data_IF_985817598425
#
_entry.id   IF_985817598425
#
_cell.length_a   1.000
_cell.length_b   1.000
_cell.length_c   1.000
_cell.angle_alpha   90.00
_cell.angle_beta   90.00
_cell.angle_gamma   90.00
#
_symmetry.space_group_name_H-M   'P 1'
#
loop_
_entity.id
_entity.type
_entity.pdbx_description
1 polymer ?
#
# COMPACT_ATOMS: atom_id res chain seq x y z
N UNK A 1 16.48 9.63 -19.11
CA UNK A 1 14.79 8.87 -19.43
C UNK A 1 14.55 9.17 -17.88
N UNK A 2 14.68 7.89 -16.98
CA UNK A 2 15.03 8.07 -15.35
C UNK A 2 14.43 9.38 -14.65
N UNK A 3 15.73 10.12 -15.20
CA UNK A 3 15.64 11.45 -14.52
C UNK A 3 14.35 12.20 -15.27
N UNK A 4 14.10 11.72 -16.14
CA UNK A 4 12.81 13.06 -16.59
C UNK A 4 11.88 12.37 -16.31
N UNK A 5 11.28 10.72 -16.55
CA UNK A 5 10.16 10.14 -16.14
C UNK A 5 9.60 11.00 -14.22
N UNK A 6 10.81 10.90 -13.00
CA UNK A 6 10.74 10.71 -12.11
C UNK A 6 10.83 12.70 -11.77
N UNK A 7 11.26 13.35 -12.70
CA UNK A 7 11.22 14.53 -12.97
C UNK A 7 9.65 15.13 -12.85
N UNK A 8 8.81 14.40 -13.61
CA UNK A 8 7.72 14.52 -13.94
C UNK A 8 6.69 14.13 -13.29
N UNK A 9 6.90 12.72 -12.01
CA UNK A 9 6.42 12.60 -11.45
C UNK A 9 6.60 13.53 -10.18
N UNK A 10 7.71 14.04 -9.46
CA UNK A 10 8.06 14.91 -8.25
C UNK A 10 7.59 16.34 -8.48
N UNK A 11 7.89 16.71 -9.86
CA UNK A 11 7.92 18.12 -10.15
C UNK A 11 6.43 18.35 -10.43
N UNK A 12 5.39 17.52 -10.70
CA UNK A 12 4.17 17.29 -11.04
C UNK A 12 3.66 18.14 -12.53
N UNK A 13 4.89 17.68 -13.37
CA UNK A 13 5.30 18.59 -14.57
C UNK A 13 3.85 17.96 -15.58
N UNK A 14 3.42 19.14 -15.85
CA UNK A 14 1.91 18.66 -16.85
C UNK A 14 1.78 17.72 -18.13
N UNK A 15 3.44 17.60 -18.54
CA UNK A 15 3.10 16.59 -19.59
C UNK A 15 4.66 16.64 -20.05
N UNK A 16 4.91 15.81 -21.21
CA UNK A 16 5.99 15.95 -22.11
C UNK A 16 6.55 17.19 -22.43
N UNK A 17 5.93 17.70 -23.32
CA UNK A 17 6.04 19.13 -24.09
C UNK A 17 6.76 20.03 -23.05
N UNK A 18 6.30 20.20 -21.50
CA UNK A 18 6.97 21.25 -20.08
C UNK A 18 8.14 20.12 -20.06
N UNK A 19 8.30 19.36 -19.71
CA UNK A 19 9.57 18.26 -19.69
C UNK A 19 10.46 18.68 -20.56
N UNK A 20 9.91 18.69 -21.29
CA UNK A 20 11.46 19.15 -22.80
C UNK A 20 11.88 20.18 -22.16
N UNK A 21 11.11 21.52 -21.91
CA UNK A 21 11.16 22.67 -22.38
C UNK A 21 11.97 22.77 -20.71
N UNK A 22 11.52 22.29 -19.51
CA UNK A 22 12.67 22.39 -18.33
C UNK A 22 13.78 21.22 -18.67
N UNK A 23 13.88 20.89 -19.60
CA UNK A 23 15.54 19.85 -19.78
C UNK A 23 16.26 20.95 -20.62
N UNK A 24 15.56 21.10 -21.41
CA UNK A 24 16.15 22.10 -22.78
C UNK A 24 16.93 23.74 -21.25
N UNK A 25 16.04 24.33 -20.94
CA UNK A 25 16.13 25.50 -19.94
C UNK A 25 17.19 25.24 -19.08
N UNK A 26 16.81 24.66 -17.95
CA UNK A 26 16.81 23.78 -16.57
C UNK A 26 18.08 22.76 -16.61
N UNK A 27 17.72 21.83 -16.91
CA UNK A 27 17.84 20.47 -16.62
C UNK A 27 16.75 19.42 -15.97
N UNK A 28 17.55 18.46 -15.48
CA UNK A 28 16.47 17.68 -14.95
C UNK A 28 17.17 16.55 -14.18
N UNK A 29 17.20 16.83 -12.83
CA UNK A 29 17.79 16.37 -11.72
C UNK A 29 19.30 16.02 -12.08
N UNK A 30 19.73 14.68 -12.13
CA UNK A 30 21.22 14.80 -12.27
C UNK A 30 21.94 14.86 -13.94
N UNK A 31 20.94 15.14 -14.53
CA UNK A 31 21.24 15.50 -16.03
C UNK A 31 21.02 16.54 -16.60
N UNK A 32 22.04 17.71 -16.58
CA UNK A 32 22.00 18.91 -17.46
C UNK A 32 21.51 19.42 -18.23
N UNK A 33 21.39 20.80 -18.73
CA UNK A 33 20.71 21.09 -19.75
C UNK A 33 20.72 20.20 -21.18
N UNK A 34 19.61 19.76 -22.02
CA UNK A 34 20.21 18.83 -23.15
C UNK A 34 18.87 19.10 -23.90
N UNK A 35 18.74 19.84 -25.24
CA UNK A 35 18.02 19.95 -25.99
C UNK A 35 17.67 18.65 -27.01
N UNK A 36 16.30 18.45 -26.71
CA UNK A 36 16.05 17.12 -27.32
C UNK A 36 14.35 17.78 -27.86
N UNK A 37 13.55 17.11 -29.18
CA UNK A 37 12.70 17.15 -29.01
C UNK A 37 11.65 16.42 -28.56
N UNK A 38 10.29 16.97 -28.68
CA UNK A 38 9.10 16.15 -27.85
C UNK A 38 9.18 14.42 -28.39
N UNK A 39 9.12 14.57 -29.45
CA UNK A 39 9.18 13.33 -30.44
C UNK A 39 10.38 12.13 -30.13
N UNK A 40 11.48 12.77 -29.97
CA UNK A 40 12.75 11.66 -29.78
C UNK A 40 12.12 11.35 -28.35
N UNK A 41 11.61 11.92 -27.41
CA UNK A 41 11.58 11.72 -26.43
C UNK A 41 10.09 10.61 -26.22
N UNK A 42 8.93 11.04 -27.21
CA UNK A 42 7.85 9.99 -26.78
C UNK A 42 8.64 9.39 -27.49
N UNK A 43 8.88 9.07 -28.57
CA UNK A 43 9.89 7.20 -29.07
C UNK A 43 10.22 7.03 -28.03
N UNK A 44 11.45 7.26 -27.36
CA UNK A 44 12.21 6.76 -26.10
C UNK A 44 11.71 6.32 -25.00
N UNK A 45 10.14 6.96 -24.91
CA UNK A 45 9.16 6.33 -23.82
C UNK A 45 8.43 4.81 -24.36
N UNK A 46 8.51 5.42 -25.95
CA UNK A 46 7.83 3.63 -26.29
C UNK A 46 8.72 2.76 -26.53
N UNK A 47 10.08 3.06 -26.77
CA UNK A 47 11.22 1.76 -26.75
C UNK A 47 11.75 1.66 -25.76
N UNK A 48 12.14 2.29 -24.72
CA UNK A 48 13.07 2.29 -23.63
C UNK A 48 11.94 0.57 -22.97
N UNK A 49 12.26 -0.41 -22.83
CA UNK A 49 12.36 -1.45 -21.89
C UNK A 49 11.73 -0.37 -20.75
N UNK A 50 10.60 -0.87 -20.12
CA UNK A 50 10.14 -0.81 -18.83
C UNK A 50 10.67 -1.50 -17.65
N UNK A 51 10.88 -2.79 -18.33
CA UNK A 51 12.10 -3.57 -17.47
C UNK A 51 12.95 -3.06 -16.82
N UNK A 52 13.55 -2.12 -17.39
CA UNK A 52 14.84 -1.32 -16.78
C UNK A 52 14.27 -0.62 -16.03
N UNK A 53 13.38 0.33 -15.73
CA UNK A 53 12.48 0.70 -14.20
C UNK A 53 12.72 -0.42 -13.73
N UNK A 54 12.09 -1.29 -13.56
CA UNK A 54 11.73 -2.40 -12.66
C UNK A 54 12.95 -3.11 -11.74
N UNK A 55 14.02 -3.15 -12.54
CA UNK A 55 15.23 -3.34 -11.87
C UNK A 55 15.63 -1.97 -10.85
N UNK A 56 15.53 -1.14 -11.08
CA UNK A 56 15.53 0.66 -10.71
C UNK A 56 14.96 0.52 -9.42
N UNK A 57 13.40 0.28 -9.43
CA UNK A 57 12.72 -0.47 -8.58
C UNK A 57 13.05 -1.21 -7.40
N UNK A 58 13.44 -2.37 -8.16
CA UNK A 58 13.36 -3.45 -7.22
C UNK A 58 14.61 -3.13 -6.15
N UNK A 59 15.83 -2.26 -6.37
CA UNK A 59 16.69 -1.92 -5.57
C UNK A 59 16.30 -0.46 -4.52
N UNK A 60 15.96 0.15 -5.38
CA UNK A 60 14.61 1.01 -4.30
C UNK A 60 14.20 0.33 -3.18
N UNK A 61 13.27 -0.68 -3.20
CA UNK A 61 12.37 -1.56 -2.44
C UNK A 61 13.65 -1.56 -1.57
N UNK A 62 14.44 -2.75 -1.98
CA UNK A 62 15.33 -3.59 -1.41
C UNK A 62 16.39 -2.61 -0.24
N UNK A 63 16.63 -1.40 -0.49
CA UNK A 63 17.21 -0.39 0.14
C UNK A 63 16.35 0.43 1.40
N UNK A 64 15.17 0.52 0.79
CA UNK A 64 13.99 1.11 1.39
C UNK A 64 13.63 -0.18 2.56
N UNK A 65 13.63 -1.38 2.48
CA UNK A 65 13.41 -2.34 3.05
C UNK A 65 14.48 -2.36 4.53
N UNK A 66 15.66 -2.39 4.03
CA UNK A 66 16.84 -1.81 5.00
C UNK A 66 16.50 -1.25 5.86
N UNK A 67 16.56 -0.05 5.48
CA UNK A 67 16.18 1.22 6.96
C UNK A 67 14.86 1.33 7.13
N UNK A 68 13.89 0.77 6.83
CA UNK A 68 12.33 0.06 6.87
C UNK A 68 12.25 -0.43 8.64
N UNK A 69 13.27 -1.19 9.04
CA UNK A 69 13.63 -2.33 10.00
C UNK A 69 13.99 -1.27 11.53
N UNK A 70 14.48 -0.19 11.00
CA UNK A 70 14.82 0.70 12.10
C UNK A 70 13.55 1.75 12.24
N UNK A 71 12.62 1.88 11.69
CA UNK A 71 11.07 2.32 11.77
C UNK A 71 10.84 2.21 13.36
N UNK A 72 10.60 3.11 14.02
CA UNK A 72 9.51 2.75 15.62
C UNK A 72 7.82 2.66 14.67
N UNK A 73 7.56 1.67 15.42
CA UNK A 73 5.95 1.71 14.99
C UNK A 73 5.23 1.54 16.42
N UNK A 74 3.87 1.67 16.86
CA UNK A 74 3.52 1.84 17.79
C UNK A 74 3.39 0.57 18.63
N UNK A 75 3.89 0.47 19.91
CA UNK A 75 4.28 -0.89 20.88
C UNK A 75 3.38 -2.34 20.02
N UNK A 76 1.97 -1.94 20.38
CA UNK A 76 0.88 -2.74 19.80
C UNK A 76 1.24 -3.60 18.96
N UNK A 77 1.67 -2.74 17.75
CA UNK A 77 2.68 -3.13 16.29
C UNK A 77 3.55 -4.06 16.16
N UNK A 78 4.40 -3.74 17.17
CA UNK A 78 5.60 -4.46 17.18
C UNK A 78 5.90 -5.61 17.83
N UNK A 79 4.63 -5.72 18.91
CA UNK A 79 4.51 -7.10 19.10
C UNK A 79 4.02 -7.77 17.93
N UNK A 80 3.08 -7.73 17.71
CA UNK A 80 2.91 -8.14 15.86
C UNK A 80 3.56 -8.58 15.14
N UNK A 81 4.12 -7.55 14.98
CA UNK A 81 5.68 -7.38 13.24
C UNK A 81 6.33 -8.48 14.29
N UNK A 82 6.77 -8.45 15.32
CA UNK A 82 7.79 -10.04 15.95
C UNK A 82 7.51 -11.02 15.60
N UNK A 83 5.85 -11.59 15.57
CA UNK A 83 5.50 -12.99 15.20
C UNK A 83 5.52 -13.42 13.91
N UNK A 84 5.93 -12.65 13.40
CA UNK A 84 5.43 -12.83 11.42
C UNK A 84 6.41 -11.87 10.80
N UNK A 85 7.18 -13.53 9.94
CA UNK A 85 8.28 -12.76 8.90
C UNK A 85 8.13 -11.42 8.22
N UNK A 86 6.75 -11.48 7.68
CA UNK A 86 6.48 -9.94 7.30
C UNK A 86 4.77 -9.81 7.72
N UNK A 87 4.30 -8.62 7.76
CA UNK A 87 2.77 -8.29 7.93
C UNK A 87 2.69 -7.14 6.38
N UNK A 88 1.94 -7.89 5.85
CA UNK A 88 1.39 -7.31 4.01
C UNK A 88 -0.30 -7.07 3.89
N UNK A 89 -0.28 -5.77 3.57
CA UNK A 89 -1.21 -5.82 2.60
C UNK A 89 -1.06 -5.67 1.65
N UNK A 90 -2.82 -6.49 0.97
CA UNK A 90 -2.50 -6.42 -0.56
C UNK A 90 -3.85 -5.70 -1.15
N UNK A 91 -3.78 -5.03 -2.46
CA UNK A 91 -5.30 -4.38 -2.75
C UNK A 91 -4.83 -3.84 -4.32
N UNK A 92 -6.46 -4.33 -4.91
CA UNK A 92 -6.26 -3.91 -6.72
C UNK A 92 -6.42 -2.59 -6.47
N UNK A 93 -6.19 -1.91 -7.61
CA UNK A 93 -6.96 -0.77 -7.99
C UNK A 93 -7.04 -0.29 -9.36
N UNK A 94 -7.86 0.11 -9.89
CA UNK A 94 -8.01 0.17 -11.88
C UNK A 94 -7.77 1.77 -12.16
N UNK A 95 -6.66 1.95 -12.61
CA UNK A 95 -6.00 3.70 -13.43
C UNK A 95 -7.67 4.08 -13.87
N UNK A 96 -7.00 5.52 -14.56
CA UNK A 96 -8.19 5.90 -14.79
C UNK A 96 -7.85 6.15 -16.45
N UNK A 97 -8.53 6.99 -17.29
CA UNK A 97 -8.82 7.26 -18.49
C UNK A 97 -7.37 7.59 -19.11
N UNK A 98 -6.95 7.12 -19.91
CA UNK A 98 -5.42 7.42 -20.68
C UNK A 98 -6.16 9.08 -21.27
N UNK A 99 -5.63 10.06 -20.66
CA UNK A 99 -5.77 11.55 -21.33
C UNK A 99 -5.19 11.39 -22.57
N UNK A 100 -6.28 11.18 -24.20
CA UNK A 100 -5.68 11.60 -25.23
C UNK A 100 -5.62 12.98 -25.80
N UNK A 101 -4.99 13.50 -25.62
CA UNK A 101 -5.21 14.95 -26.45
C UNK A 101 -5.31 15.35 -28.16
N UNK A 102 -5.64 13.68 -28.83
CA UNK A 102 -6.24 14.10 -29.96
C UNK A 102 -7.32 13.61 -30.86
N UNK A 103 -7.86 14.18 -31.61
CA UNK A 103 -9.58 13.98 -32.09
C UNK A 103 -8.96 12.26 -32.58
N UNK A 104 -10.06 11.43 -32.22
CA UNK A 104 -10.71 10.40 -32.94
C UNK A 104 -11.87 9.79 -32.17
N UNK A 105 -12.66 9.09 -33.03
CA UNK A 105 -13.45 8.35 -32.92
C UNK A 105 -14.45 7.62 -31.31
N UNK A 106 -15.54 7.56 -31.65
CA UNK A 106 -16.84 7.66 -30.17
C UNK A 106 -16.01 6.62 -29.61
N UNK A 107 -15.55 5.17 -30.33
CA UNK A 107 -15.66 4.42 -29.51
C UNK A 107 -14.50 3.82 -29.17
N UNK A 108 -13.19 4.00 -29.47
CA UNK A 108 -12.05 4.36 -28.10
C UNK A 108 -11.93 5.50 -26.92
N UNK A 109 -13.00 5.93 -26.79
CA UNK A 109 -13.62 7.22 -25.44
C UNK A 109 -13.31 6.11 -24.30
N UNK A 110 -13.43 5.01 -24.21
CA UNK A 110 -13.46 4.04 -22.75
C UNK A 110 -12.56 3.46 -22.12
N UNK A 111 -11.19 3.21 -23.17
CA UNK A 111 -10.22 2.30 -22.70
C UNK A 111 -9.60 2.96 -21.17
N UNK A 112 -9.96 2.36 -20.18
CA UNK A 112 -8.69 2.54 -19.14
C UNK A 112 -7.68 2.32 -18.73
N UNK A 113 -6.67 2.76 -17.97
CA UNK A 113 -5.24 2.68 -17.82
C UNK A 113 -4.66 1.17 -17.72
N UNK A 114 -5.90 0.55 -17.32
CA UNK A 114 -5.41 -1.16 -16.72
C UNK A 114 -5.69 -1.08 -15.25
N UNK A 115 -5.14 -1.93 -14.68
CA UNK A 115 -5.46 -2.37 -13.32
C UNK A 115 -3.80 -2.77 -12.64
N UNK A 116 -3.89 -2.54 -11.28
CA UNK A 116 -2.77 -2.31 -10.53
C UNK A 116 -2.86 -3.29 -9.56
N UNK A 117 -1.85 -4.33 -9.05
CA UNK A 117 -2.08 -4.90 -7.83
C UNK A 117 -0.76 -4.22 -6.72
N UNK A 118 -1.15 -3.62 -5.43
CA UNK A 118 0.08 -2.90 -5.05
C UNK A 118 0.21 -3.81 -3.39
N UNK A 119 1.03 -4.36 -3.20
CA UNK A 119 1.64 -4.56 -1.82
C UNK A 119 2.36 -3.84 -1.12
N UNK A 120 2.07 -3.59 0.31
CA UNK A 120 2.73 -2.16 1.08
C UNK A 120 3.03 -3.54 2.67
N UNK A 121 4.26 -3.23 3.50
CA UNK A 121 4.02 -3.45 4.29
C UNK A 121 2.79 -2.61 5.82
N UNK A 122 2.10 -3.35 6.59
CA UNK A 122 1.06 -2.86 7.54
C UNK A 122 1.17 -1.74 7.73
N UNK A 123 2.80 -1.94 8.63
CA UNK A 123 2.91 -0.72 9.68
C UNK A 123 3.28 0.48 9.30
N UNK A 124 4.42 0.38 8.21
CA UNK A 124 5.22 1.44 7.84
C UNK A 124 4.67 2.03 6.33
N UNK A 125 3.62 0.86 6.30
CA UNK A 125 3.01 1.76 4.15
C UNK A 125 4.37 1.89 3.49
N UNK A 126 5.19 1.04 3.85
CA UNK A 126 6.82 0.69 2.99
C UNK A 126 5.85 0.22 1.80
N UNK A 127 6.26 0.46 0.42
CA UNK A 127 5.82 -0.57 -0.90
C UNK A 127 6.64 -1.67 -0.71
N UNK A 128 6.23 -2.78 -1.66
CA UNK A 128 6.66 -4.42 -1.23
C UNK A 128 7.00 -4.84 -2.54
N UNK A 129 6.07 -4.78 -3.75
CA UNK A 129 5.70 -4.91 -4.66
C UNK A 129 4.65 -4.46 -5.44
N UNK A 130 4.65 -4.54 -7.00
CA UNK A 130 3.36 -3.91 -7.90
C UNK A 130 3.33 -4.59 -8.64
N UNK A 131 2.53 -5.15 -9.19
CA UNK A 131 2.16 -5.59 -10.31
C UNK A 131 1.20 -4.69 -11.54
N UNK A 132 1.03 -5.07 -12.84
CA UNK A 132 0.10 -4.29 -13.82
C UNK A 132 -0.46 -5.17 -14.62
N UNK A 133 -1.39 -5.38 -15.20
CA UNK A 133 -2.08 -5.61 -16.10
C UNK A 133 -3.09 -4.42 -17.32
N UNK A 134 -2.94 -4.57 -18.40
CA UNK A 134 -3.73 -3.90 -18.98
C UNK A 134 -5.03 -4.25 -19.18
N UNK A 135 -5.64 -5.24 -18.74
CA UNK A 135 -6.98 -5.82 -18.29
C UNK A 135 -7.89 -5.08 -17.05
N UNK A 136 -8.65 -4.02 -17.41
CA UNK A 136 -9.08 -3.27 -16.11
C UNK A 136 -9.69 -4.08 -15.67
N UNK A 137 -10.42 -4.66 -15.92
CA UNK A 137 -12.22 -5.33 -15.58
C UNK A 137 -11.50 -6.62 -14.85
N UNK A 138 -10.05 -7.44 -14.79
CA UNK A 138 -9.60 -7.89 -14.38
C UNK A 138 -10.15 -8.18 -12.61
N UNK A 139 -10.18 -9.21 -12.33
CA UNK A 139 -10.57 -9.57 -10.67
C UNK A 139 -8.84 -9.86 -10.16
N UNK A 140 -9.07 -8.98 -8.91
CA UNK A 140 -7.63 -9.67 -8.18
C UNK A 140 -7.22 -10.68 -7.99
N UNK A 141 -7.98 -11.80 -7.95
CA UNK A 141 -7.29 -13.30 -7.91
C UNK A 141 -6.37 -13.44 -9.08
N UNK A 142 -6.26 -13.14 -10.08
CA UNK A 142 -5.34 -12.94 -10.82
C UNK A 142 -3.94 -12.86 -10.69
N UNK A 143 -3.78 -12.68 -9.71
CA UNK A 143 -2.59 -12.16 -8.53
C UNK A 143 -2.10 -13.23 -7.18
N UNK A 144 -3.22 -13.96 -6.96
CA UNK A 144 -3.03 -15.05 -6.11
C UNK A 144 -1.80 -15.82 -5.77
N UNK A 145 -1.63 -16.40 -7.13
CA UNK A 145 -0.33 -16.95 -7.39
C UNK A 145 1.25 -16.08 -6.94
N UNK A 146 1.01 -14.91 -7.47
CA UNK A 146 2.27 -13.89 -7.05
C UNK A 146 2.34 -13.43 -5.60
N UNK A 147 1.21 -13.40 -5.07
CA UNK A 147 1.47 -13.18 -3.71
C UNK A 147 0.90 -14.41 -2.67
N UNK A 148 0.93 -15.59 -3.05
CA UNK A 148 1.22 -16.64 -2.35
C UNK A 148 2.78 -16.56 -2.20
N UNK A 149 3.26 -16.67 -4.32
CA UNK A 149 5.06 -16.87 -4.05
C UNK A 149 6.00 -15.89 -3.42
N UNK A 150 5.63 -14.42 -3.90
CA UNK A 150 6.29 -13.31 -2.86
C UNK A 150 6.48 -13.28 -1.23
N UNK A 151 5.40 -13.62 -0.74
CA UNK A 151 5.13 -13.53 0.41
C UNK A 151 6.11 -14.89 1.44
N UNK A 152 7.25 -14.32 1.77
CA UNK A 152 7.50 -15.25 3.00
C UNK A 152 6.78 -16.34 3.57
N UNK A 153 7.64 -17.66 4.19
CA UNK A 153 6.89 -18.50 5.31
C UNK A 153 7.11 -17.59 6.23
N UNK A 154 5.83 -17.84 6.88
CA UNK A 154 5.55 -17.37 8.07
C UNK A 154 5.23 -15.60 8.20
N UNK A 155 4.76 -15.39 6.91
CA UNK A 155 4.13 -14.07 6.46
C UNK A 155 3.07 -14.04 6.42
N UNK A 156 2.35 -12.89 7.09
CA UNK A 156 0.77 -12.46 7.45
C UNK A 156 0.03 -11.91 6.44
N UNK A 157 -0.86 -11.90 5.04
CA UNK A 157 -1.31 -10.97 4.11
C UNK A 157 -2.63 -10.54 4.08
N UNK A 158 -2.86 -9.31 4.53
CA UNK A 158 -4.02 -8.35 4.88
C UNK A 158 -4.78 -8.52 3.30
N UNK A 159 -5.79 -8.76 3.00
CA UNK A 159 -6.61 -8.96 2.01
C UNK A 159 -8.31 -8.86 2.20
N UNK A 160 -8.53 -8.35 1.02
CA UNK A 160 -10.19 -7.93 1.14
C UNK A 160 -11.19 -9.08 0.80
N UNK A 161 -12.38 -9.24 0.69
CA UNK A 161 -12.78 -10.18 0.52
C UNK A 161 -13.39 -10.40 -1.09
N UNK A 162 -12.54 -9.94 -2.14
CA UNK A 162 -12.54 -10.36 -3.40
C UNK A 162 -11.24 -11.10 -3.75
N UNK A 163 -10.12 -11.85 -2.91
CA UNK A 163 -9.28 -12.87 -2.63
C UNK A 163 -9.86 -14.14 -2.06
N UNK A 164 -11.67 -14.41 -1.61
CA UNK A 164 -12.18 -15.15 -0.97
C UNK A 164 -11.96 -16.69 -1.66
N UNK A 165 -11.30 -17.44 -1.88
CA UNK A 165 -10.97 -18.33 -2.33
C UNK A 165 -10.42 -19.97 -1.31
N UNK A 166 -10.72 -20.74 -1.62
CA UNK A 166 -10.67 -21.94 -0.75
C UNK A 166 -9.29 -22.76 -1.50
N UNK A 167 -8.98 -22.54 -2.37
CA UNK A 167 -7.86 -23.00 -3.20
C UNK A 167 -6.53 -21.95 -2.88
N UNK A 168 -7.36 -20.80 -2.93
CA UNK A 168 -6.04 -20.09 -2.23
C UNK A 168 -5.36 -19.86 -0.10
N UNK A 169 -6.90 -20.47 0.19
CA UNK A 169 -6.26 -20.18 1.88
C UNK A 169 -5.83 -21.50 1.82
N UNK A 170 -6.07 -22.93 1.21
CA UNK A 170 -4.97 -23.99 1.30
C UNK A 170 -3.78 -23.90 0.75
N UNK A 171 -3.76 -23.32 -0.71
CA UNK A 171 -2.49 -22.75 -0.82
C UNK A 171 -1.61 -22.58 0.21
N UNK A 172 -1.88 -21.14 0.72
CA UNK A 172 -1.02 -19.93 1.88
C UNK A 172 -0.91 -21.18 3.21
N UNK A 173 -1.89 -21.99 3.30
CA UNK A 173 -1.89 -23.24 4.36
C UNK A 173 -0.77 -23.88 4.14
N UNK A 174 -0.58 -24.70 3.28
CA UNK A 174 0.44 -25.77 3.00
C UNK A 174 1.64 -25.16 2.56
N UNK A 175 1.90 -24.16 1.98
CA UNK A 175 3.10 -23.06 2.34
C UNK A 175 3.54 -22.58 3.63
N UNK A 176 2.22 -22.46 5.15
CA UNK A 176 3.17 -22.33 6.13
C UNK A 176 3.26 -20.36 6.22
N UNK A 177 1.72 -20.05 5.18
CA UNK A 177 1.89 -18.61 5.22
C UNK A 177 0.23 -18.29 5.35
N UNK A 178 0.21 -17.26 6.33
CA UNK A 178 -0.95 -16.68 6.84
C UNK A 178 -1.83 -15.65 6.06
N UNK A 179 -3.01 -15.24 5.96
CA UNK A 179 -4.11 -14.78 5.81
C UNK A 179 -4.87 -13.86 6.61
N UNK A 180 -5.27 -12.69 6.56
CA UNK A 180 -6.23 -12.46 7.04
C UNK A 180 -7.49 -11.62 6.45
N UNK A 181 -8.54 -12.12 5.94
CA UNK A 181 -10.02 -11.37 5.41
C UNK A 181 -11.15 -11.39 5.65
N UNK A 182 -11.73 -10.99 5.02
CA UNK A 182 -13.37 -11.15 5.43
C UNK A 182 -13.99 -12.20 5.12
N UNK A 183 -14.90 -12.63 6.42
CA UNK A 183 -15.37 -13.58 5.50
C UNK A 183 -16.76 -13.44 5.00
N UNK A 184 -17.16 -14.14 4.10
CA UNK A 184 -18.28 -14.32 2.94
C UNK A 184 -19.36 -14.71 3.25
N UNK A 185 -20.47 -13.88 3.21
CA UNK A 185 -21.87 -14.01 4.14
C UNK A 185 -22.35 -15.11 3.02
N UNK A 186 -22.95 -16.26 3.40
CA UNK A 186 -23.32 -17.07 3.39
C UNK A 186 -22.57 -18.13 2.92
N UNK A 187 -21.42 -18.47 3.40
CA UNK A 187 -20.10 -19.45 3.02
C UNK A 187 -20.79 -20.81 4.17
N UNK A 188 -21.35 -21.84 4.11
CA UNK A 188 -21.52 -22.81 4.57
C UNK A 188 -20.23 -23.13 5.74
N UNK A 189 -19.94 -23.45 6.71
CA UNK A 189 -18.99 -23.77 7.61
C UNK A 189 -19.80 -24.70 8.56
N UNK A 190 -18.92 -25.64 9.14
CA UNK A 190 -19.08 -26.12 10.87
C UNK A 190 -18.20 -25.70 12.02
N UNK A 191 -19.18 -25.17 12.89
CA UNK A 191 -17.89 -25.07 14.11
C UNK A 191 -17.31 -26.63 14.23
N UNK A 192 -15.81 -26.25 14.86
CA UNK A 192 -14.74 -27.42 15.28
C UNK A 192 -14.76 -27.18 16.54
N UNK A 193 -14.41 -25.68 16.95
CA UNK A 193 -13.90 -25.90 18.23
C UNK A 193 -14.13 -24.30 18.49
N UNK A 194 -14.51 -23.80 19.15
CA UNK A 194 -14.79 -22.83 20.18
C UNK A 194 -13.91 -22.17 20.71
N UNK A 195 -12.80 -20.91 20.70
CA UNK A 195 -11.77 -20.91 21.51
C UNK A 195 -11.77 -19.75 22.66
N UNK A 196 -12.95 -19.30 22.46
CA UNK A 196 -13.25 -18.31 23.36
C UNK A 196 -14.35 -16.96 22.64
N UNK A 197 -15.08 -16.61 23.66
CA UNK A 197 -16.14 -16.21 23.25
C UNK A 197 -16.79 -14.94 24.79
N UNK A 198 -17.59 -14.31 23.77
CA UNK A 198 -18.17 -12.69 25.00
C UNK A 198 -19.17 -12.51 24.97
N UNK A 199 -19.98 -11.43 24.99
CA UNK A 199 -20.90 -10.87 24.73
C UNK A 199 -21.36 -10.16 23.63
N UNK A 200 -19.87 -9.85 23.25
CA UNK A 200 -19.57 -9.04 22.05
C UNK A 200 -18.80 -9.69 20.93
N UNK A 201 -18.28 -11.24 21.20
CA UNK A 201 -17.42 -11.11 20.15
C UNK A 201 -17.42 -12.93 19.98
N UNK A 202 -17.05 -13.68 19.16
CA UNK A 202 -16.69 -14.86 19.27
C UNK A 202 -15.59 -15.32 18.50
N UNK A 203 -14.96 -16.46 19.20
CA UNK A 203 -13.57 -16.72 18.67
C UNK A 203 -13.67 -18.22 18.27
N UNK A 204 -13.55 -18.47 17.16
CA UNK A 204 -14.14 -19.96 16.12
C UNK A 204 -13.05 -21.12 15.66
N UNK A 205 -12.51 -21.68 15.60
CA UNK A 205 -12.43 -23.37 14.02
C UNK A 205 -13.29 -23.07 13.50
N UNK A 206 -13.27 -23.39 12.49
CA UNK A 206 -14.17 -23.84 11.59
C UNK A 206 -13.48 -24.70 10.45
N UNK A 207 -14.63 -25.06 9.90
CA UNK A 207 -14.32 -26.37 8.70
C UNK A 207 -14.94 -25.66 7.78
N UNK A 208 -14.97 -25.16 6.80
CA UNK A 208 -15.62 -24.35 5.61
C UNK A 208 -15.56 -25.17 4.57
N UNK A 209 -17.37 -24.94 3.68
CA UNK A 209 -17.54 -26.14 2.71
C UNK A 209 -18.11 -26.63 2.74
N UNK A 210 -19.19 -27.07 1.51
CA UNK A 210 -20.34 -27.94 1.98
C UNK A 210 -19.49 -29.57 1.34
N UNK A 211 -19.68 -30.75 2.50
CA UNK A 211 -18.70 -31.86 2.02
C UNK A 211 -18.90 -32.48 0.71
N UNK A 212 -19.74 -32.21 -0.24
CA UNK A 212 -20.18 -32.68 -1.95
C UNK A 212 -19.57 -31.80 -2.96
N UNK A 213 -18.63 -31.00 -3.03
CA UNK A 213 -18.35 -29.85 -4.21
C UNK A 213 -17.30 -29.00 -4.31
N UNK A 214 -16.73 -28.60 -2.72
CA UNK A 214 -15.86 -28.16 -2.78
C UNK A 214 -15.25 -27.30 -1.55
N UNK A 215 -14.87 -28.28 -0.50
CA UNK A 215 -14.68 -28.19 1.21
C UNK A 215 -13.05 -27.02 1.09
N UNK A 216 -12.68 -26.39 1.84
CA UNK A 216 -11.71 -25.86 2.08
C UNK A 216 -10.75 -27.10 3.22
N UNK A 217 -9.95 -27.46 2.46
CA UNK A 217 -9.09 -28.56 3.38
C UNK A 217 -8.54 -28.39 4.49
N UNK A 218 -8.34 -27.23 5.04
CA UNK A 218 -7.94 -26.68 6.05
C UNK A 218 -9.08 -26.52 6.89
N UNK A 219 -8.77 -26.61 8.06
CA UNK A 219 -9.18 -25.41 9.49
C UNK A 219 -8.97 -24.37 9.08
N UNK A 220 -9.22 -23.16 9.69
CA UNK A 220 -9.98 -21.79 9.66
C UNK A 220 -10.36 -21.44 10.91
N UNK A 221 -9.92 -20.12 11.50
CA UNK A 221 -10.26 -19.19 12.46
C UNK A 221 -11.16 -18.16 11.80
N UNK A 222 -12.07 -18.23 12.94
CA UNK A 222 -13.38 -17.25 12.40
C UNK A 222 -13.24 -16.52 13.59
N UNK A 223 -13.22 -15.32 13.61
CA UNK A 223 -13.03 -14.40 14.70
C UNK A 223 -14.78 -13.31 14.36
N UNK A 224 -15.60 -13.54 15.52
CA UNK A 224 -16.73 -12.58 14.98
C UNK A 224 -17.36 -11.50 16.13
N UNK A 225 -17.40 -10.44 15.46
CA UNK A 225 -17.24 -8.81 16.27
C UNK A 225 -18.27 -8.34 16.68
N UNK A 226 -19.17 -7.98 17.57
CA UNK A 226 -20.48 -6.62 17.10
C UNK A 226 -19.92 -5.37 17.53
N UNK A 227 -20.27 -4.47 16.45
CA UNK A 227 -19.82 -3.27 16.66
C UNK A 227 -21.18 -2.76 16.43
N UNK A 228 -21.46 -2.00 16.89
CA UNK A 228 -22.89 -1.36 17.19
C UNK A 228 -23.95 -2.25 17.33
N UNK A 229 -24.68 -2.26 16.31
CA UNK A 229 -25.39 -3.21 15.92
C UNK A 229 -25.47 -4.62 14.48
N UNK A 230 -24.28 -4.58 14.26
CA UNK A 230 -23.19 -5.38 13.57
C UNK A 230 -22.33 -6.04 13.76
N UNK A 231 -22.87 -7.69 12.86
CA UNK A 231 -21.52 -8.37 13.25
C UNK A 231 -20.66 -8.42 11.91
N UNK A 232 -19.47 -7.81 12.55
CA UNK A 232 -17.83 -8.16 11.65
C UNK A 232 -17.84 -9.87 11.84
N UNK A 233 -16.95 -10.30 10.31
CA UNK A 233 -16.50 -11.46 10.87
C UNK A 233 -15.31 -11.77 9.88
N UNK A 234 -14.25 -11.99 10.62
CA UNK A 234 -12.87 -11.98 10.14
C UNK A 234 -12.67 -13.62 9.89
N UNK A 235 -11.71 -14.12 9.21
CA UNK A 235 -11.16 -15.17 8.69
C UNK A 235 -9.74 -15.03 8.50
N UNK A 236 -8.98 -15.76 9.08
CA UNK A 236 -7.24 -16.37 9.42
C UNK A 236 -7.37 -18.11 9.00
N UNK A 237 -6.09 -18.01 8.44
CA UNK A 237 -5.43 -19.57 9.56
C UNK A 237 -4.44 -19.86 10.41
N UNK A 238 -4.37 -18.33 11.30
CA UNK A 238 -3.69 -18.04 12.59
C UNK A 238 -4.48 -19.34 13.31
N UNK A 239 -4.66 -19.90 13.41
CA UNK A 239 -5.25 -21.06 14.22
C UNK A 239 -5.34 -20.31 16.24
N UNK A 240 -3.63 -20.63 16.40
CA UNK A 240 -3.27 -19.56 17.68
C UNK A 240 -3.59 -18.54 18.52
N UNK A 241 -4.72 -18.19 19.43
CA UNK A 241 -4.87 -16.72 20.33
C UNK A 241 -3.40 -16.46 20.60
N UNK A 242 -2.70 -17.36 20.97
CA UNK A 242 -1.20 -16.48 21.51
C UNK A 242 -0.30 -16.22 20.42
N UNK A 243 -0.51 -16.43 19.19
CA UNK A 243 -0.12 -15.90 18.34
C UNK A 243 -0.71 -14.71 17.56
N UNK A 244 -2.03 -14.92 17.66
CA UNK A 244 -2.64 -13.20 16.91
C UNK A 244 -4.20 -13.56 17.92
N UNK A 245 -4.25 -12.58 19.12
CA UNK A 245 -5.61 -12.76 19.28
C UNK A 245 -7.12 -12.02 18.57
N UNK A 246 -7.96 -12.37 19.17
CA UNK A 246 -9.53 -11.84 18.74
C UNK A 246 -9.18 -10.22 17.98
N UNK A 247 -8.86 -9.72 19.44
CA UNK A 247 -8.50 -7.86 19.14
C UNK A 247 -7.30 -7.86 18.03
N UNK A 248 -6.07 -8.33 18.18
CA UNK A 248 -5.41 -8.25 17.27
C UNK A 248 -6.06 -8.42 15.30
N UNK A 249 -6.56 -9.37 15.45
CA UNK A 249 -7.47 -9.87 14.25
C UNK A 249 -8.08 -8.61 13.72
N UNK A 250 -8.88 -8.45 14.98
CA UNK A 250 -9.89 -7.42 14.33
C UNK A 250 -9.23 -5.90 13.99
N UNK A 251 -8.33 -5.52 14.96
CA UNK A 251 -7.01 -4.53 14.74
C UNK A 251 -6.56 -4.44 13.59
N UNK A 252 -5.71 -5.17 13.01
CA UNK A 252 -5.09 -5.61 11.83
C UNK A 252 -5.86 -5.32 10.68
N UNK A 253 -7.05 -6.31 10.90
CA UNK A 253 -8.10 -6.01 9.50
C UNK A 253 -8.82 -4.93 8.71
N UNK A 254 -8.96 -3.93 10.53
CA UNK A 254 -9.39 -2.05 9.92
C UNK A 254 -7.94 -1.48 9.97
N UNK A 255 -6.66 -2.04 9.85
CA UNK A 255 -5.72 -1.32 9.23
C UNK A 255 -5.51 -1.49 8.13
N UNK A 256 -5.81 -3.01 7.39
CA UNK A 256 -5.93 -3.44 6.38
C UNK A 256 -6.53 -1.35 5.05
N UNK A 257 -7.36 -0.91 5.42
CA UNK A 257 -7.85 0.23 4.63
C UNK A 257 -6.55 1.55 4.60
N UNK A 258 -5.57 0.74 5.11
CA UNK A 258 -4.64 2.30 5.14
C UNK A 258 -3.80 1.66 3.63
N UNK A 259 -4.00 0.97 3.27
CA UNK A 259 -3.27 0.16 1.59
C UNK A 259 -4.30 1.72 0.76
N UNK A 260 -5.35 2.26 0.90
CA UNK A 260 -6.49 3.17 0.50
C UNK A 260 -5.44 4.26 0.60
N UNK A 261 -4.94 4.95 1.53
CA UNK A 261 -3.75 6.29 1.69
C UNK A 261 -2.85 5.74 0.88
N UNK A 262 -2.16 4.54 0.50
CA UNK A 262 -0.61 4.46 -0.78
C UNK A 262 -1.53 4.86 -1.98
N UNK A 263 -2.86 4.80 -2.58
CA UNK A 263 -3.70 4.33 -3.51
C UNK A 263 -3.71 6.16 -3.53
N UNK A 264 -4.27 6.91 -2.77
CA UNK A 264 -4.18 8.29 -2.90
C UNK A 264 -3.45 8.88 -3.37
N UNK A 265 -2.28 8.61 -2.15
CA UNK A 265 -0.56 9.14 -2.27
C UNK A 265 -0.70 9.23 -3.79
N UNK A 266 -0.61 7.73 -4.10
CA UNK A 266 0.32 7.71 -5.52
C UNK A 266 -0.54 7.86 -6.92
N UNK A 267 -1.75 7.93 -6.86
CA UNK A 267 -3.04 8.66 -7.65
C UNK A 267 -3.13 10.24 -7.34
N UNK A 268 -3.50 10.26 -6.86
CA UNK A 268 -4.05 12.28 -6.13
C UNK A 268 -2.37 12.99 -5.99
N UNK A 269 -1.52 12.68 -5.64
CA UNK A 269 -0.62 13.00 -4.98
C UNK A 269 0.38 13.13 -5.75
N UNK A 270 0.58 12.02 -6.34
CA UNK A 270 2.11 11.93 -7.36
C UNK A 270 1.57 11.85 -8.57
N UNK A 271 0.00 11.52 -8.80
CA UNK A 271 -0.50 12.67 -10.35
C UNK A 271 -0.29 10.67 -10.76
N UNK A 272 -0.57 9.71 -10.45
CA UNK A 272 -0.67 8.66 -11.57
C UNK A 272 -2.15 8.10 -11.66
N UNK A 273 -3.20 8.76 -11.21
CA UNK A 273 -4.31 9.14 -12.32
C UNK A 273 -4.33 10.09 -13.67
N UNK A 274 -3.32 10.56 -13.77
CA UNK A 274 -3.08 11.29 -14.73
C UNK A 274 -1.87 10.57 -15.86
N UNK A 275 -2.17 9.61 -16.85
CA UNK A 275 -1.61 9.04 -17.31
C UNK A 275 -1.00 10.25 -18.76
N UNK A 276 0.52 9.99 -19.11
CA UNK A 276 0.87 10.87 -20.22
C UNK A 276 1.32 9.81 -21.19
N UNK A 277 1.22 9.13 -21.59
CA UNK A 277 1.12 8.77 -22.58
C UNK A 277 0.12 6.85 -22.74
N UNK A 278 -0.37 6.90 -23.95
CA UNK A 278 -1.45 5.76 -23.89
C UNK A 278 -1.15 4.26 -24.74
N UNK A 279 0.56 4.28 -24.65
CA UNK A 279 0.76 2.56 -24.90
C UNK A 279 1.49 2.26 -23.45
N UNK A 280 1.42 0.99 -23.72
CA UNK A 280 1.72 -0.52 -22.61
C UNK A 280 2.61 0.30 -21.69
N UNK A 281 4.37 0.32 -22.39
CA UNK A 281 5.55 0.59 -22.05
C UNK A 281 5.39 1.84 -21.06
N UNK A 282 4.76 2.92 -21.77
CA UNK A 282 4.72 4.27 -21.02
C UNK A 282 4.41 4.44 -19.74
N UNK A 283 2.75 3.75 -19.72
CA UNK A 283 1.73 3.12 -18.41
C UNK A 283 3.02 2.14 -17.55
N UNK A 284 3.51 1.88 -17.97
CA UNK A 284 4.73 0.95 -16.84
C UNK A 284 5.22 1.77 -16.26
N UNK A 285 5.81 2.53 -17.28
CA UNK A 285 7.25 3.63 -16.87
C UNK A 285 6.49 4.16 -16.05
N UNK A 286 5.50 4.82 -16.15
CA UNK A 286 4.91 5.84 -15.40
C UNK A 286 4.52 5.37 -14.04
N UNK A 287 4.07 4.63 -14.01
CA UNK A 287 3.77 3.36 -12.61
C UNK A 287 4.79 3.37 -12.03
N UNK A 288 6.05 2.60 -12.37
CA UNK A 288 6.95 2.28 -11.84
C UNK A 288 8.04 3.58 -11.11
N UNK A 289 8.02 4.53 -12.07
CA UNK A 289 8.99 5.88 -11.66
C UNK A 289 7.36 6.44 -10.41
N UNK A 290 6.47 6.54 -10.16
CA UNK A 290 5.55 6.59 -9.36
C UNK A 290 6.15 5.83 -8.01
N UNK A 291 5.78 4.42 -8.25
CA UNK A 291 6.41 3.60 -6.99
C UNK A 291 7.61 4.05 -6.47
N UNK A 292 8.67 4.45 -7.14
CA UNK A 292 9.94 4.87 -6.96
C UNK A 292 9.96 6.20 -6.50
N UNK A 293 9.18 7.38 -6.53
CA UNK A 293 9.22 8.86 -5.84
C UNK A 293 8.48 8.29 -4.75
N UNK A 294 7.26 7.76 -4.67
CA UNK A 294 6.62 7.00 -3.44
C UNK A 294 7.38 6.31 -2.49
N UNK A 295 8.19 5.27 -2.70
CA UNK A 295 9.47 4.68 -2.11
C UNK A 295 9.88 5.73 -0.98
N UNK A 296 10.91 6.63 -2.01
CA UNK A 296 11.59 7.42 -1.38
C UNK A 296 11.09 8.48 -0.35
N UNK A 297 9.70 8.98 -0.72
CA UNK A 297 8.91 9.38 -0.13
C UNK A 297 8.94 9.06 1.08
N UNK A 298 8.78 8.04 1.25
CA UNK A 298 8.17 7.13 2.19
C UNK A 298 9.45 7.01 4.05
N UNK A 299 10.35 6.97 3.12
CA UNK A 299 11.56 6.66 3.92
C UNK A 299 11.93 8.07 4.37
N UNK A 300 12.06 9.13 3.48
CA UNK A 300 12.03 10.46 4.04
C UNK A 300 11.54 10.79 4.77
N UNK A 301 9.67 10.27 5.24
CA UNK A 301 8.95 10.58 5.56
C UNK A 301 9.01 10.11 7.52
N UNK A 302 10.06 8.48 7.51
CA UNK A 302 10.03 7.65 8.32
C UNK A 302 11.62 8.24 9.09
N UNK A 303 12.58 8.52 8.22
CA UNK A 303 13.77 9.56 8.80
C UNK A 303 13.50 10.72 9.70
N UNK A 304 12.47 11.83 9.27
CA UNK A 304 11.76 12.89 9.45
C UNK A 304 11.00 12.70 11.08
N UNK A 305 10.61 11.11 10.66
CA UNK A 305 9.63 10.70 12.39
C UNK A 305 10.62 10.03 13.13
N UNK A 306 11.59 9.48 12.80
CA UNK A 306 12.70 9.52 13.83
C UNK A 306 13.32 10.54 14.16
N UNK A 307 13.91 11.88 13.51
CA UNK A 307 14.17 12.89 13.76
C UNK A 307 13.27 13.97 14.67
N UNK A 308 11.97 13.59 14.67
CA UNK A 308 11.05 14.21 15.94
C UNK A 308 10.77 13.45 17.28
N UNK A 309 11.04 12.24 16.94
CA UNK A 309 10.32 11.01 17.92
C UNK A 309 9.50 10.89 17.88
N UNK A 310 8.56 10.61 16.76
CA UNK A 310 7.04 10.12 16.50
C UNK A 310 7.35 9.16 15.96
N UNK A 311 6.01 8.54 16.27
CA UNK A 311 5.46 7.27 15.47
C UNK A 311 6.18 7.71 14.13
N UNK A 312 6.01 6.66 12.48
CA UNK A 312 5.44 7.31 11.63
C UNK A 312 4.16 7.52 11.05
N UNK A 313 3.60 6.58 11.57
CA UNK A 313 1.68 7.07 11.53
C UNK A 313 1.34 8.38 11.75
N UNK A 314 2.55 9.41 12.76
CA UNK A 314 1.69 10.55 12.80
C UNK A 314 2.55 11.52 12.46
N UNK A 315 2.80 11.17 11.25
CA UNK A 315 3.87 12.13 10.08
C UNK A 315 2.90 11.80 8.87
N UNK A 316 2.78 13.30 8.54
CA UNK A 316 2.18 13.73 7.15
C UNK A 316 3.09 13.59 5.94
N UNK A 317 2.83 12.35 5.03
CA UNK A 317 3.21 12.09 3.73
C UNK A 317 3.49 13.38 2.76
N UNK A 318 1.78 14.06 3.12
CA UNK A 318 1.87 15.21 1.89
C UNK A 318 2.23 16.19 2.30
N UNK A 319 2.34 16.60 3.19
CA UNK A 319 3.21 17.63 4.07
C UNK A 319 4.35 17.85 3.90
N UNK A 320 5.02 17.19 4.05
CA UNK A 320 6.39 16.19 3.84
C UNK A 320 6.84 16.36 2.60
N UNK A 321 5.96 15.61 1.68
CA UNK A 321 6.29 16.05 -0.21
C UNK A 321 6.08 18.06 -0.38
N UNK A 322 4.54 18.52 0.59
CA UNK A 322 4.50 19.66 -0.20
C UNK A 322 5.74 20.81 0.13
N UNK A 323 6.51 20.53 1.59
CA UNK A 323 7.64 21.01 2.42
C UNK A 323 9.12 20.72 1.40
N UNK A 324 9.25 20.03 0.19
CA UNK A 324 10.57 19.89 -0.45
C UNK A 324 10.57 21.16 -1.30
N UNK A 325 9.43 21.97 -1.55
CA UNK A 325 9.38 23.06 -2.16
C UNK A 325 10.58 24.05 -1.05
N UNK A 326 10.39 24.01 -0.38
CA UNK A 326 11.22 25.02 0.67
C UNK A 326 12.75 24.46 0.34
N UNK A 327 12.68 23.20 1.03
CA UNK A 327 14.21 22.28 0.67
C UNK A 327 14.52 23.05 -0.57
N UNK A 328 14.22 23.02 -1.46
CA UNK A 328 14.87 23.23 -3.01
C UNK A 328 15.29 24.61 -3.07
N UNK A 329 14.24 25.42 -2.53
CA UNK A 329 14.54 26.91 -2.17
C UNK A 329 15.80 27.41 -1.60
N UNK A 330 15.75 26.37 -0.22
CA UNK A 330 16.55 26.62 0.37
C UNK A 330 18.05 26.64 -0.30
N UNK A 331 18.41 25.31 -1.18
CA UNK A 331 19.28 24.67 -1.66
C UNK A 331 19.86 25.48 -3.18
N UNK A 332 19.05 26.16 -3.70
CA UNK A 332 18.31 27.34 -4.95
C UNK A 332 19.47 28.46 -4.29
N UNK A 333 19.69 28.93 -3.43
CA UNK A 333 20.11 29.99 -2.37
C UNK A 333 21.43 30.32 -2.29
N UNK A 334 22.25 28.74 -2.34
CA UNK A 334 23.03 27.80 -1.82
C UNK A 334 23.53 27.51 -0.44
N UNK A 335 22.44 27.56 -0.11
CA UNK A 335 22.37 26.68 1.36
C UNK A 335 22.54 25.05 1.27
N UNK A 336 23.27 24.60 1.99
CA UNK A 336 23.15 23.21 1.58
C UNK A 336 22.67 22.41 3.23
N UNK A 337 21.27 22.67 3.43
CA UNK A 337 20.21 21.79 4.34
C UNK A 337 20.27 20.62 4.11
N UNK A 338 20.75 19.46 5.23
CA UNK A 338 20.53 18.20 5.96
C UNK A 338 18.59 18.35 5.69
N UNK A 339 18.09 18.20 4.93
CA UNK A 339 16.78 17.57 4.37
C UNK A 339 16.12 17.29 5.51
N UNK A 340 16.21 16.28 6.41
CA UNK A 340 15.57 15.77 7.34
C UNK A 340 15.65 16.47 8.75
N UNK A 341 16.61 17.20 8.87
CA UNK A 341 16.82 18.50 10.02
C UNK A 341 15.77 19.52 9.78
N UNK A 342 16.21 20.10 8.29
CA UNK A 342 15.53 21.30 7.65
C UNK A 342 14.04 21.04 7.62
N UNK A 343 13.28 19.54 7.58
CA UNK A 343 11.93 19.40 7.82
C UNK A 343 11.54 19.14 9.49
N UNK A 344 12.31 18.66 10.40
CA UNK A 344 12.17 18.50 11.23
C UNK A 344 12.29 19.79 12.59
N UNK A 345 13.39 20.49 12.05
CA UNK A 345 13.30 22.07 12.71
C UNK A 345 11.89 22.64 12.41
N UNK A 346 11.09 22.55 11.70
CA UNK A 346 9.96 23.37 10.75
C UNK A 346 8.81 22.53 10.94
N UNK A 347 8.99 21.37 11.91
CA UNK A 347 7.90 20.57 11.50
C UNK A 347 6.38 21.34 12.32
N UNK A 348 6.47 22.18 13.23
CA UNK A 348 5.43 22.84 13.33
C UNK A 348 4.79 23.88 12.35
N UNK A 349 5.59 24.41 11.71
CA UNK A 349 5.44 25.48 10.55
C UNK A 349 4.73 24.37 9.63
N UNK A 350 5.49 24.18 8.82
CA UNK A 350 5.06 23.24 7.85
C UNK A 350 3.95 22.03 8.25
N UNK A 351 3.28 21.93 9.48
CA UNK A 351 1.82 21.00 9.90
C UNK A 351 2.39 19.41 9.48
N UNK A 352 4.05 19.25 9.73
CA UNK A 352 4.68 17.94 9.41
C UNK A 352 3.48 16.56 10.16
N UNK A 353 3.68 17.11 11.57
CA UNK A 353 2.90 16.26 12.49
C UNK A 353 1.03 16.51 12.97
N UNK A 354 0.35 15.48 12.35
CA UNK A 354 -0.98 15.14 13.05
C UNK A 354 -1.43 15.62 13.77
N UNK A 355 -2.08 16.37 13.80
CA UNK A 355 -3.31 16.28 15.48
C UNK A 355 -4.39 15.15 15.42
N UNK A 356 -4.12 14.95 16.59
CA UNK A 356 -4.77 13.52 17.66
C UNK A 356 -6.68 14.14 17.25
N UNK A 357 -7.35 13.43 16.14
CA UNK A 357 -8.80 13.98 16.51
C UNK A 357 -9.36 13.39 17.56
N UNK A 358 -10.33 14.06 17.48
CA UNK A 358 -11.36 13.73 19.23
C UNK A 358 -11.56 12.29 18.68
N UNK A 359 -12.37 11.96 17.82
CA UNK A 359 -12.48 10.81 17.42
C UNK A 359 -11.93 9.38 17.74
N UNK A 360 -10.29 9.29 18.03
CA UNK A 360 -9.64 8.25 18.37
C UNK A 360 -10.34 8.12 20.09
N UNK A 361 -10.94 9.18 20.94
CA UNK A 361 -10.60 8.70 22.18
C UNK A 361 -11.98 7.92 22.26
N UNK A 362 -13.08 8.49 21.70
CA UNK A 362 -13.89 7.80 21.67
C UNK A 362 -14.33 5.80 21.07
N UNK A 363 -13.18 6.01 20.14
CA UNK A 363 -13.12 4.22 19.56
C UNK A 363 -11.93 3.24 20.44
N UNK A 364 -11.23 3.99 21.66
CA UNK A 364 -10.86 3.69 22.88
C UNK A 364 -11.71 2.51 24.09
N UNK A 365 -12.63 3.59 23.93
CA UNK A 365 -13.61 3.39 25.12
C UNK A 365 -14.44 2.30 24.61
N UNK A 366 -14.53 2.09 23.62
CA UNK A 366 -15.47 1.05 22.95
C UNK A 366 -15.12 -0.31 22.68
N UNK A 367 -13.38 0.32 22.58
CA UNK A 367 -12.88 -1.50 22.59
C UNK A 367 -12.39 -1.85 23.82
N UNK A 368 -12.31 -0.94 24.93
CA UNK A 368 -12.56 -1.82 26.06
C UNK A 368 -13.66 -2.76 26.17
N UNK A 369 -14.95 -2.07 26.32
CA UNK A 369 -16.51 -2.73 26.30
C UNK A 369 -16.86 -3.99 25.73
N UNK A 370 -15.08 -4.49 24.19
CA UNK A 370 -15.81 -5.68 23.84
C UNK A 370 -15.05 -6.12 24.08
N UNK A 371 -14.03 -6.35 24.79
CA UNK A 371 -12.40 -6.96 24.85
C UNK A 371 -12.61 -7.26 26.55
N UNK A 372 -13.53 -6.89 27.21
CA UNK A 372 -13.17 -6.91 28.80
C UNK A 372 -13.74 -8.36 29.03
N UNK A 373 -13.14 -9.17 29.77
CA UNK A 373 -13.78 -10.62 30.45
C UNK A 373 -15.09 -10.24 31.40
N UNK A 374 -16.23 -11.09 31.10
CA UNK A 374 -17.10 -11.62 31.69
C UNK A 374 -16.70 -11.93 33.13
N UNK A 375 -16.85 -11.54 34.49
CA UNK A 375 -16.60 -11.70 35.61
C UNK A 375 -17.21 -13.54 35.61
N UNK A 376 -16.94 -14.47 35.91
CA UNK A 376 -16.75 -15.59 36.11
C UNK A 376 -18.23 -15.31 37.29
N UNK A 377 -19.27 -15.70 37.12
CA UNK A 377 -20.19 -15.72 38.39
C UNK A 377 -20.49 -16.87 39.45
#
# INVERSE_FOLDING_TARGET
MVALVLSIVYRQIAGISEAVRLLEEEGLLWVASLKVSKQAVSKRMMNVPAEIFAILLKEVLEKAAEKGKKLQVGEKWEKIREKFSAVWIADGSTLEQIRKNMKISKEEKSKLGGKIMMVVEAFTQRPVTLWYTENDKSNDKIWCEELAAKLPENGLILVDMGFFSFVWFDLLTEAKKFFLTRFRAGTSYKTKQVLSQGSHYRDEIIIMGNYRSNPCKHPVRLVSVLWGTIWYQYLTNVLSPEQLSAEEVCDLYRRRWTIEEAFLLTKRLLGLAYLWVGNKNGVQIQIICTLIFYTVLNQLVGEVAIALNQPKEKISVEMVFRSLYYVAKAIARGEKPDTVTYLAERAKLFGLVKAERKRHREKAALNQQIWEPIPLS
#
